data_IF_596683538953
#
_entry.id   IF_596683538953
#
_cell.length_a   1.000
_cell.length_b   1.000
_cell.length_c   1.000
_cell.angle_alpha   90.00
_cell.angle_beta   90.00
_cell.angle_gamma   90.00
#
_symmetry.space_group_name_H-M   'P 1'
#
loop_
_entity.id
_entity.type
_entity.pdbx_description
1 polymer ?
#
# COMPACT_ATOMS: atom_id res chain seq x y z
N UNK A 1 -27.15 35.27 -28.39
CA UNK A 1 -26.64 35.35 -26.75
C UNK A 1 -26.31 33.47 -26.97
N UNK A 2 -24.71 33.20 -26.84
CA UNK A 2 -24.84 31.66 -26.91
C UNK A 2 -24.59 31.02 -25.53
N UNK A 3 -25.39 30.39 -25.05
CA UNK A 3 -25.49 29.58 -23.20
C UNK A 3 -24.28 28.77 -23.12
N UNK A 4 -22.91 29.34 -22.56
CA UNK A 4 -22.32 28.30 -22.80
C UNK A 4 -22.26 27.31 -21.59
N UNK A 5 -22.06 25.75 -21.92
CA UNK A 5 -22.50 24.90 -21.50
C UNK A 5 -21.68 24.72 -20.27
N UNK A 6 -21.39 25.22 -19.34
CA UNK A 6 -20.30 24.20 -18.41
C UNK A 6 -20.57 23.14 -18.52
N UNK A 7 -19.59 22.32 -18.95
CA UNK A 7 -19.44 20.66 -19.01
C UNK A 7 -18.58 20.83 -17.41
N UNK A 8 -19.67 20.37 -16.74
CA UNK A 8 -18.87 20.20 -15.37
C UNK A 8 -18.96 18.39 -15.40
N UNK A 9 -17.35 17.96 -16.27
CA UNK A 9 -17.16 16.29 -15.84
C UNK A 9 -16.75 16.78 -14.48
N UNK A 10 -17.21 15.56 -13.52
CA UNK A 10 -16.82 15.56 -12.13
C UNK A 10 -15.12 15.28 -12.09
N UNK A 11 -14.32 15.66 -11.61
CA UNK A 11 -12.84 15.39 -11.25
C UNK A 11 -12.81 13.86 -11.15
N UNK A 12 -11.86 13.49 -11.98
CA UNK A 12 -11.79 12.13 -11.39
C UNK A 12 -11.62 11.08 -10.34
N UNK A 13 -12.47 10.46 -9.61
CA UNK A 13 -11.93 10.28 -7.94
C UNK A 13 -11.32 9.66 -7.81
N UNK A 14 -10.23 9.64 -6.72
CA UNK A 14 -9.21 9.42 -6.87
C UNK A 14 -9.31 7.98 -5.90
N UNK A 15 -8.49 6.91 -5.55
CA UNK A 15 -8.64 5.74 -4.56
C UNK A 15 -8.02 6.60 -3.29
N UNK A 16 -7.80 5.73 -2.43
CA UNK A 16 -7.66 6.62 -0.71
C UNK A 16 -6.34 4.95 -0.36
N UNK A 17 -5.16 5.73 -0.34
CA UNK A 17 -3.97 4.91 0.27
C UNK A 17 -4.64 4.32 2.05
N UNK A 18 -4.60 3.10 1.79
CA UNK A 18 -4.68 2.50 3.42
C UNK A 18 -3.25 2.36 3.60
N UNK A 19 -2.93 2.85 4.75
CA UNK A 19 -1.42 2.19 5.24
C UNK A 19 -1.59 1.82 6.77
N UNK A 20 -1.80 0.49 6.26
CA UNK A 20 -1.90 -0.75 7.28
C UNK A 20 -0.44 -0.65 8.50
N UNK A 21 -0.54 0.00 9.92
CA UNK A 21 0.19 -0.35 10.74
C UNK A 21 0.40 -0.75 11.65
N UNK A 22 -0.98 -1.59 11.84
CA UNK A 22 -1.61 -2.54 13.08
C UNK A 22 -0.51 -3.80 13.32
N UNK A 23 0.37 -4.38 12.85
CA UNK A 23 1.26 -5.40 12.72
C UNK A 23 1.79 -5.52 13.69
N UNK A 24 2.23 -6.31 15.03
CA UNK A 24 2.90 -7.02 16.30
C UNK A 24 4.09 -6.95 15.80
N UNK A 25 4.79 -7.01 14.62
CA UNK A 25 6.47 -7.11 14.53
C UNK A 25 7.52 -8.32 15.06
N UNK A 26 6.33 -9.50 14.96
CA UNK A 26 6.96 -10.22 15.52
C UNK A 26 8.62 -11.06 15.02
N UNK A 27 8.30 -10.70 14.16
CA UNK A 27 9.23 -11.70 13.07
C UNK A 27 10.92 -10.42 13.66
N UNK A 28 10.58 -9.12 13.38
CA UNK A 28 11.56 -8.29 13.62
C UNK A 28 11.85 -8.83 15.07
N UNK A 29 11.73 -8.79 16.51
CA UNK A 29 11.35 -8.57 17.56
C UNK A 29 12.26 -10.24 17.35
N UNK A 30 12.02 -10.97 16.63
CA UNK A 30 12.69 -12.36 17.22
C UNK A 30 14.48 -12.28 16.54
N UNK A 31 14.53 -11.24 15.20
CA UNK A 31 15.62 -11.06 15.08
C UNK A 31 16.52 -10.22 15.90
N UNK A 32 16.24 -10.20 16.76
CA UNK A 32 17.16 -9.03 17.67
C UNK A 32 17.13 -7.70 17.42
N UNK A 33 15.63 -7.46 17.15
CA UNK A 33 14.96 -5.74 17.23
C UNK A 33 14.35 -5.36 18.53
N UNK A 34 15.06 -4.54 18.95
CA UNK A 34 14.54 -3.79 20.32
C UNK A 34 13.55 -2.90 20.69
N UNK A 35 12.95 -2.56 19.26
CA UNK A 35 11.73 -1.94 19.25
C UNK A 35 11.10 -2.49 18.61
N UNK A 36 9.76 -1.63 17.89
CA UNK A 36 9.05 -2.07 17.23
C UNK A 36 9.08 -1.78 15.49
N UNK A 37 8.86 -2.94 14.52
CA UNK A 37 9.89 -2.63 13.54
C UNK A 37 8.95 -1.88 12.34
N UNK A 38 8.25 -0.67 13.01
CA UNK A 38 7.75 0.33 12.31
C UNK A 38 8.22 2.10 13.00
N UNK A 39 8.94 1.43 14.27
CA UNK A 39 9.32 2.47 14.60
C UNK A 39 10.81 2.06 14.97
N UNK A 40 11.67 1.52 13.78
CA UNK A 40 12.78 1.02 13.49
C UNK A 40 13.78 2.16 12.81
N UNK A 41 14.79 2.81 12.89
CA UNK A 41 15.85 3.93 12.22
C UNK A 41 15.92 3.47 11.16
N UNK A 42 15.66 4.13 10.11
CA UNK A 42 15.90 3.50 8.32
C UNK A 42 16.54 5.29 8.37
N UNK A 43 18.12 5.47 8.17
CA UNK A 43 18.89 6.74 7.82
C UNK A 43 17.94 7.50 9.24
N UNK A 44 17.55 8.76 9.10
CA UNK A 44 17.18 9.83 10.30
C UNK A 44 15.71 9.25 10.38
N UNK A 45 14.74 8.87 9.87
CA UNK A 45 13.11 8.62 10.16
C UNK A 45 13.08 6.88 10.27
N UNK A 46 12.06 7.28 11.22
CA UNK A 46 11.49 5.90 11.22
C UNK A 46 11.15 4.76 9.76
N UNK A 47 10.96 3.50 9.58
CA UNK A 47 10.46 2.70 8.98
C UNK A 47 8.66 3.10 8.06
N UNK A 48 8.28 3.34 9.16
CA UNK A 48 6.56 4.07 8.90
C UNK A 48 6.40 5.60 8.66
N UNK A 49 7.63 6.60 9.18
CA UNK A 49 7.74 7.73 8.44
C UNK A 49 8.18 7.64 6.97
N UNK A 50 9.01 7.04 6.66
CA UNK A 50 9.66 6.73 5.20
C UNK A 50 7.97 6.34 4.39
N UNK A 51 7.83 5.64 5.00
CA UNK A 51 6.11 5.36 4.24
C UNK A 51 4.87 6.06 4.08
N UNK A 52 5.24 6.84 5.31
CA UNK A 52 3.77 8.03 5.25
C UNK A 52 4.79 9.05 4.60
N UNK A 53 5.72 9.71 4.50
CA UNK A 53 6.23 10.75 3.45
C UNK A 53 6.09 10.03 2.13
N UNK A 54 6.26 9.01 1.34
CA UNK A 54 5.74 8.95 0.29
C UNK A 54 4.48 8.96 -0.33
N UNK A 55 3.36 8.39 0.47
CA UNK A 55 2.14 8.30 0.49
C UNK A 55 1.76 9.80 0.19
N UNK A 56 2.51 10.60 1.46
CA UNK A 56 1.75 12.33 1.45
C UNK A 56 2.51 12.52 0.40
N UNK A 57 3.23 12.41 -0.07
CA UNK A 57 4.32 13.39 -1.37
C UNK A 57 3.31 12.97 -2.43
N UNK A 58 2.18 11.90 -2.55
CA UNK A 58 1.92 11.45 -3.63
C UNK A 58 0.98 12.79 -4.31
N UNK A 59 -0.46 13.05 -3.03
CA UNK A 59 -0.95 13.79 -2.81
C UNK A 59 -2.58 13.18 -2.80
N UNK A 60 -2.41 11.50 -3.26
CA UNK A 60 -4.01 11.24 -2.65
C UNK A 60 -4.21 11.29 -1.50
N UNK A 61 -5.94 10.95 -1.30
CA UNK A 61 -6.20 10.97 0.07
C UNK A 61 -5.54 9.66 0.88
N UNK A 62 -5.37 9.74 1.58
CA UNK A 62 -4.82 8.49 2.28
C UNK A 62 -5.64 8.47 3.90
N UNK A 63 -5.31 7.07 4.37
CA UNK A 63 -5.76 6.87 5.84
C UNK A 63 -4.67 5.77 6.26
N UNK A 64 -4.58 6.21 7.91
CA UNK A 64 -3.55 5.35 8.28
C UNK A 64 -4.67 4.41 9.13
N UNK A 65 -4.32 3.09 9.51
CA UNK A 65 -4.77 1.95 10.29
C UNK A 65 -3.90 1.31 11.05
N UNK A 66 -3.98 2.29 12.59
CA UNK A 66 -3.06 2.01 13.32
C UNK A 66 -3.23 0.87 14.86
N UNK A 67 -4.50 1.23 14.58
CA UNK A 67 -5.27 0.43 15.69
C UNK A 67 -5.17 -0.90 15.69
N UNK A 68 -4.99 -1.98 16.91
CA UNK A 68 -4.87 -3.73 16.72
C UNK A 68 -5.87 -3.77 16.51
N UNK A 69 -6.07 -4.61 15.63
CA UNK A 69 -7.03 -5.81 15.10
C UNK A 69 -6.46 -7.11 14.98
N UNK A 70 -7.52 -8.19 15.12
CA UNK A 70 -7.06 -9.29 15.51
C UNK A 70 -6.78 -9.85 14.46
N UNK A 71 -6.64 -9.71 13.38
CA UNK A 71 -5.93 -9.97 12.14
C UNK A 71 -5.65 -8.64 10.37
N UNK A 72 -5.17 -9.28 9.64
CA UNK A 72 -4.78 -8.14 8.62
C UNK A 72 -6.24 -8.00 8.11
N UNK A 73 -6.97 -9.19 7.66
CA UNK A 73 -8.27 -8.92 7.14
C UNK A 73 -9.17 -7.68 7.64
N UNK A 74 -9.13 -8.12 9.56
CA UNK A 74 -9.89 -7.13 10.05
C UNK A 74 -9.26 -5.26 10.07
N UNK A 75 -7.99 -5.41 9.80
CA UNK A 75 -7.29 -4.24 9.52
C UNK A 75 -7.97 -3.47 8.43
N UNK A 76 -8.12 -4.38 7.25
CA UNK A 76 -8.02 -3.76 5.83
C UNK A 76 -9.94 -3.27 6.23
N UNK A 77 -10.69 -4.19 6.37
CA UNK A 77 -12.08 -4.40 6.63
C UNK A 77 -12.25 -2.84 7.67
N UNK A 78 -11.93 -2.77 8.74
CA UNK A 78 -11.95 -1.50 9.38
C UNK A 78 -11.67 -0.10 8.90
N UNK A 79 -10.23 0.16 7.79
CA UNK A 79 -9.67 1.02 7.05
C UNK A 79 -10.70 1.56 5.68
N UNK A 80 -11.49 0.36 5.29
CA UNK A 80 -12.34 0.62 4.37
C UNK A 80 -13.77 1.16 4.93
N UNK A 81 -13.98 0.80 5.98
CA UNK A 81 -15.36 1.45 6.88
C UNK A 81 -14.57 2.77 7.28
N UNK A 82 -13.93 3.18 7.46
CA UNK A 82 -13.37 4.50 7.60
C UNK A 82 -13.07 5.09 6.51
N UNK A 83 -12.92 4.84 5.46
CA UNK A 83 -13.19 5.40 4.41
C UNK A 83 -14.16 4.87 3.21
N UNK A 84 -15.50 5.01 3.58
CA UNK A 84 -16.46 4.58 3.13
C UNK A 84 -16.72 5.60 1.38
N UNK A 85 -16.35 6.76 1.99
CA UNK A 85 -16.64 7.45 -0.06
C UNK A 85 -15.48 7.48 -0.91
N UNK A 86 -14.82 6.63 -0.22
CA UNK A 86 -13.70 5.93 -1.29
C UNK A 86 -13.85 5.61 -2.62
N UNK A 87 -13.47 6.17 -3.78
CA UNK A 87 -13.68 5.58 -5.07
C UNK A 87 -13.10 4.32 -5.17
N UNK A 88 -12.11 3.56 -4.45
CA UNK A 88 -11.54 2.80 -4.55
C UNK A 88 -10.04 3.06 -3.70
N UNK A 89 -9.24 1.63 -3.23
CA UNK A 89 -8.52 1.87 -2.38
C UNK A 89 -7.16 1.06 -2.27
N UNK A 90 -6.01 1.95 -2.41
CA UNK A 90 -4.73 1.03 -2.12
C UNK A 90 -4.40 0.40 -1.28
N UNK A 91 -3.92 -0.82 -0.81
CA UNK A 91 -4.03 -1.11 0.55
C UNK A 91 -2.26 -1.34 0.40
N UNK A 92 -1.71 -0.80 1.16
CA UNK A 92 0.12 -0.56 1.26
C UNK A 92 0.11 -0.54 3.06
N UNK A 93 1.15 -1.64 3.51
CA UNK A 93 1.39 -2.06 4.63
C UNK A 93 2.79 -0.78 5.21
N UNK A 94 2.60 -1.09 6.11
CA UNK A 94 3.23 0.73 6.56
C UNK A 94 4.63 0.29 6.69
N UNK A 95 5.31 -1.47 6.59
CA UNK A 95 6.41 -1.44 6.86
C UNK A 95 7.11 -1.05 5.08
N UNK A 96 6.73 -0.68 4.05
CA UNK A 96 7.99 -0.53 2.80
C UNK A 96 7.99 1.14 2.24
N UNK A 97 9.21 1.16 3.22
CA UNK A 97 9.70 2.23 3.43
C UNK A 97 10.23 2.89 1.79
N UNK A 98 10.27 2.22 1.39
CA UNK A 98 10.84 2.32 0.05
C UNK A 98 10.18 2.90 -1.23
N UNK A 99 8.81 2.49 -1.00
CA UNK A 99 7.56 2.57 -1.93
C UNK A 99 7.96 4.18 -2.78
N UNK A 100 7.94 3.69 -4.17
CA UNK A 100 7.95 5.17 -4.88
C UNK A 100 6.58 5.79 -4.93
N UNK A 101 6.47 6.93 -5.10
CA UNK A 101 5.39 7.48 -5.29
C UNK A 101 4.87 7.75 -7.08
N UNK A 102 5.43 7.33 -8.19
CA UNK A 102 4.89 6.83 -9.10
C UNK A 102 4.20 5.69 -9.01
N UNK A 103 4.81 4.98 -8.42
CA UNK A 103 3.95 3.23 -8.07
C UNK A 103 2.50 3.38 -7.67
N UNK A 104 2.53 4.43 -6.60
CA UNK A 104 0.95 4.62 -6.31
C UNK A 104 0.48 5.27 -7.38
N UNK A 105 0.44 6.37 -7.83
CA UNK A 105 -0.24 6.44 -8.84
C UNK A 105 -0.08 5.70 -10.13
N UNK A 106 0.38 5.00 -10.58
CA UNK A 106 0.50 4.14 -11.47
C UNK A 106 -0.42 3.19 -11.07
N UNK A 107 -0.33 2.58 -10.16
CA UNK A 107 -1.80 1.43 -9.41
C UNK A 107 -3.20 2.06 -9.80
N UNK A 108 -3.13 3.45 -8.59
CA UNK A 108 -4.26 4.42 -8.99
C UNK A 108 -4.71 4.74 -10.43
N UNK A 109 -4.15 4.61 -11.31
CA UNK A 109 -4.59 5.11 -12.85
C UNK A 109 -5.37 3.65 -13.30
N UNK A 110 -4.86 2.64 -13.33
CA UNK A 110 -4.80 1.47 -13.61
C UNK A 110 -6.13 0.72 -12.81
N UNK A 111 -6.58 1.24 -11.83
CA UNK A 111 -7.63 0.85 -11.27
C UNK A 111 -9.06 1.72 -11.76
N UNK A 112 -9.13 2.41 -12.73
CA UNK A 112 -9.80 3.17 -13.85
C UNK A 112 -10.50 1.92 -14.81
N UNK A 113 -9.85 0.84 -15.20
CA UNK A 113 -9.51 -0.08 -16.14
C UNK A 113 -10.28 -1.73 -15.71
N UNK A 114 -9.28 -1.76 -14.43
CA UNK A 114 -9.47 -2.85 -13.54
C UNK A 114 -9.94 -2.78 -12.33
N UNK A 115 -10.70 -4.33 -11.76
CA UNK A 115 -11.31 -4.01 -10.50
C UNK A 115 -10.34 -4.52 -9.22
N UNK A 116 -9.00 -4.95 -9.58
CA UNK A 116 -7.67 -5.32 -8.64
C UNK A 116 -6.81 -5.62 -9.70
N UNK A 117 -5.18 -4.64 -8.86
CA UNK A 117 -4.45 -4.43 -9.90
C UNK A 117 -3.27 -4.56 -8.39
N UNK A 118 -2.67 -5.48 -8.95
CA UNK A 118 -1.30 -5.64 -7.94
C UNK A 118 0.17 -5.41 -8.32
N UNK A 119 1.29 -4.18 -8.41
CA UNK A 119 2.40 -4.15 -8.68
C UNK A 119 3.24 -5.05 -8.67
N UNK A 120 3.84 -5.23 -9.41
CA UNK A 120 5.19 -6.65 -10.03
C UNK A 120 5.88 -6.04 -10.44
N UNK A 121 7.39 -6.45 -9.54
CA UNK A 121 8.25 -6.10 -9.70
C UNK A 121 9.31 -7.57 -10.58
N UNK A 122 9.93 -7.01 -11.70
CA UNK A 122 10.80 -7.97 -12.16
C UNK A 122 12.08 -8.29 -11.76
N UNK A 123 12.78 -9.28 -11.33
CA UNK A 123 13.92 -9.89 -11.11
C UNK A 123 14.57 -11.01 -12.22
N UNK A 124 15.57 -10.92 -12.30
CA UNK A 124 16.34 -11.67 -12.99
C UNK A 124 16.10 -13.57 -12.55
N UNK A 125 15.57 -13.58 -11.82
CA UNK A 125 14.51 -14.97 -11.36
C UNK A 125 13.31 -15.02 -11.35
N UNK A 126 12.72 -14.06 -11.68
CA UNK A 126 11.42 -13.88 -11.81
C UNK A 126 10.48 -12.68 -11.72
N UNK A 127 9.23 -12.84 -11.17
CA UNK A 127 8.01 -11.73 -11.14
C UNK A 127 7.80 -11.85 -9.72
N UNK A 128 7.93 -10.72 -8.79
CA UNK A 128 7.38 -10.28 -7.01
C UNK A 128 5.96 -9.72 -7.66
N UNK A 129 5.25 -10.00 -6.85
CA UNK A 129 3.88 -9.47 -6.86
C UNK A 129 4.25 -8.51 -5.35
N UNK A 130 3.55 -7.65 -5.25
CA UNK A 130 4.19 -6.59 -4.22
C UNK A 130 2.98 -5.64 -4.02
N UNK A 131 3.56 -4.39 -3.20
CA UNK A 131 2.44 -3.43 -3.14
C UNK A 131 2.48 -2.52 -3.38
N UNK A 132 1.25 -1.33 -3.37
CA UNK A 132 0.20 -1.04 -2.33
C UNK A 132 -0.54 -2.21 -3.91
N UNK A 133 -1.41 -3.21 -2.88
CA UNK A 133 -2.75 -4.07 -4.17
C UNK A 133 -3.40 -2.86 -3.63
N UNK A 134 -4.41 -2.52 -4.97
CA UNK A 134 -5.06 -1.58 -5.84
C UNK A 134 -6.42 -2.28 -5.57
N UNK A 135 -7.72 -1.60 -4.97
CA UNK A 135 -9.35 -2.31 -5.49
C UNK A 135 -9.83 -0.86 -5.72
N UNK A 136 -10.84 -1.43 -6.60
CA UNK A 136 -11.82 -0.33 -7.26
C UNK A 136 -12.91 -0.37 -6.25
N UNK A 137 -13.90 0.47 -6.38
CA UNK A 137 -14.94 0.23 -5.44
C UNK A 137 -16.10 -0.48 -5.76
N UNK A 138 -15.68 -1.06 -6.52
CA UNK A 138 -16.97 -2.36 -6.88
C UNK A 138 -16.25 -3.56 -5.71
N UNK A 139 -15.12 -3.56 -4.99
CA UNK A 139 -14.88 -4.38 -4.88
C UNK A 139 -14.91 -4.64 -2.93
N UNK A 140 -15.67 -3.08 -2.53
CA UNK A 140 -16.15 -2.72 -1.43
C UNK A 140 -16.78 -3.53 -0.42
N UNK A 141 -17.68 -4.41 -0.88
CA UNK A 141 -18.36 -5.47 0.10
C UNK A 141 -17.22 -6.71 0.49
N UNK A 142 -16.59 -7.08 -0.32
CA UNK A 142 -16.16 -7.94 -0.42
C UNK A 142 -14.48 -7.50 0.76
N UNK A 143 -14.26 -6.86 0.38
CA UNK A 143 -13.19 -6.05 1.48
C UNK A 143 -13.58 -5.87 3.53
N UNK A 144 -14.95 -5.39 2.85
CA UNK A 144 -16.03 -5.36 4.13
C UNK A 144 -16.02 -7.14 5.16
N UNK A 145 -16.20 -7.58 4.11
CA UNK A 145 -16.62 -9.30 4.79
C UNK A 145 -15.20 -9.76 5.16
N UNK A 146 -13.49 -8.97 5.01
CA UNK A 146 -12.37 -9.46 5.02
C UNK A 146 -12.71 -9.68 6.92
N UNK A 147 -11.90 -10.95 6.92
CA UNK A 147 -11.37 -11.21 8.81
C UNK A 147 -10.39 -12.17 8.98
N UNK A 148 -9.80 -11.65 10.11
CA UNK A 148 -8.47 -12.76 10.52
C UNK A 148 -7.21 -12.24 9.43
N UNK A 149 -6.64 -13.56 9.68
CA UNK A 149 -5.38 -13.56 9.02
C UNK A 149 -4.94 -13.35 7.35
N UNK A 150 -5.57 -13.75 6.92
CA UNK A 150 -6.00 -14.00 5.43
C UNK A 150 -5.54 -13.02 4.47
N UNK A 151 -5.57 -11.47 5.07
CA UNK A 151 -5.27 -10.88 4.39
C UNK A 151 -6.53 -10.26 3.51
N UNK A 152 -6.69 -9.73 1.94
CA UNK A 152 -6.81 -9.26 0.95
C UNK A 152 -7.29 -10.46 -0.13
N UNK A 153 -6.20 -11.49 0.48
CA UNK A 153 -6.54 -12.87 -0.74
C UNK A 153 -7.45 -13.44 -1.33
N UNK A 154 -8.62 -13.14 -0.11
CA UNK A 154 -10.13 -13.64 -0.55
C UNK A 154 -10.47 -12.99 -1.92
N UNK A 155 -10.48 -11.86 -1.77
CA UNK A 155 -10.88 -10.65 -2.43
C UNK A 155 -10.36 -10.53 -3.89
N UNK A 156 -8.77 -10.91 -3.94
CA UNK A 156 -8.14 -11.33 -5.23
C UNK A 156 -8.48 -12.01 -6.18
N UNK A 157 -8.54 -13.51 -5.38
CA UNK A 157 -9.50 -15.18 -5.92
C UNK A 157 -10.76 -14.51 -6.20
N UNK A 158 -11.33 -13.61 -5.81
CA UNK A 158 -13.25 -13.44 -6.52
C UNK A 158 -13.38 -12.46 -7.45
N UNK A 159 -12.04 -11.77 -7.80
CA UNK A 159 -12.00 -10.12 -9.21
C UNK A 159 -11.34 -10.93 -10.00
N UNK A 160 -10.27 -11.42 -9.58
CA UNK A 160 -8.85 -11.68 -10.25
C UNK A 160 -8.13 -10.81 -10.21
N UNK A 161 -6.63 -10.68 -10.42
CA UNK A 161 -6.01 -9.72 -10.30
C UNK A 161 -5.14 -8.66 -11.64
N UNK A 162 -5.32 -8.09 -11.84
CA UNK A 162 -4.28 -7.66 -13.15
C UNK A 162 -2.79 -7.22 -12.60
N UNK A 163 -2.03 -7.70 -13.44
CA UNK A 163 -0.41 -7.11 -12.97
C UNK A 163 -0.12 -6.30 -13.26
N UNK A 164 0.38 -5.29 -12.76
CA UNK A 164 1.42 -3.99 -13.45
C UNK A 164 2.83 -4.24 -12.85
N UNK A 165 3.06 -4.27 -14.36
CA UNK A 165 5.22 -4.26 -14.10
C UNK A 165 5.09 -3.11 -13.80
N UNK A 166 5.87 -2.84 -12.79
CA UNK A 166 6.64 -1.62 -12.05
C UNK A 166 8.30 -1.59 -12.00
N UNK A 167 8.88 -0.76 -12.38
CA UNK A 167 10.13 -0.20 -11.93
C UNK A 167 10.42 0.26 -10.38
N UNK A 168 10.36 -0.60 -9.54
CA UNK A 168 10.02 -0.28 -8.25
C UNK A 168 10.46 -1.47 -7.23
N UNK A 169 11.64 -1.76 -6.83
CA UNK A 169 11.83 -2.48 -5.66
C UNK A 169 11.26 -2.16 -4.62
N UNK A 170 11.08 -1.04 -4.33
CA UNK A 170 10.05 -0.46 -2.99
C UNK A 170 8.93 -1.30 -2.27
N UNK A 171 8.41 -1.75 -3.88
CA UNK A 171 7.05 -2.13 -3.79
C UNK A 171 7.04 -4.00 -3.01
N UNK A 172 8.50 -4.48 -3.02
CA UNK A 172 8.92 -5.57 -2.26
C UNK A 172 9.52 -5.40 -1.10
N UNK A 173 10.51 -4.50 -0.63
CA UNK A 173 11.10 -4.45 0.36
C UNK A 173 10.46 -3.75 1.07
N UNK A 174 10.04 -4.72 1.88
CA UNK A 174 9.32 -5.17 3.77
C UNK A 174 9.98 -5.27 4.50
N UNK A 175 10.12 -4.70 6.08
CA UNK A 175 10.73 -4.83 6.71
C UNK A 175 10.11 -6.16 7.34
N UNK A 176 10.93 -6.96 7.62
CA UNK A 176 10.30 -7.71 8.52
C UNK A 176 11.54 -8.53 9.85
N UNK A 177 12.72 -8.21 9.37
CA UNK A 177 14.03 -8.53 10.24
C UNK A 177 14.99 -7.68 10.33
N UNK A 178 15.86 -7.62 10.95
CA UNK A 178 17.42 -6.54 10.86
C UNK A 178 17.88 -6.67 9.83
N UNK A 179 17.76 -8.02 9.04
CA UNK A 179 18.50 -7.94 7.58
C UNK A 179 17.71 -7.24 6.77
N UNK A 180 16.47 -7.56 6.82
CA UNK A 180 15.97 -6.48 5.54
C UNK A 180 15.97 -4.58 5.87
N UNK A 181 15.78 -4.48 7.42
CA UNK A 181 16.24 -3.13 7.84
C UNK A 181 17.43 -2.66 6.74
N UNK A 182 19.11 -3.85 6.93
CA UNK A 182 19.95 -3.41 6.20
C UNK A 182 19.73 -3.16 5.18
N UNK A 183 19.14 -4.54 4.19
CA UNK A 183 18.95 -4.49 2.65
C UNK A 183 18.23 -2.75 2.50
N UNK A 184 17.69 -2.18 3.20
CA UNK A 184 16.42 -1.00 2.84
C UNK A 184 17.46 0.11 2.93
N UNK A 185 18.61 -0.15 4.32
CA UNK A 185 19.36 1.18 4.05
C UNK A 185 20.40 1.42 2.98
N UNK A 186 21.13 0.32 2.48
CA UNK A 186 21.61 -0.01 1.48
C UNK A 186 21.28 0.29 0.09
N UNK A 187 19.93 0.04 -0.13
CA UNK A 187 19.57 0.95 -1.16
C UNK A 187 18.75 2.25 -0.77
N UNK A 188 18.25 2.63 0.56
CA UNK A 188 17.94 3.84 0.17
C UNK A 188 19.47 5.09 -0.05
N UNK A 189 20.60 4.50 0.45
CA UNK A 189 21.42 5.09 0.33
C UNK A 189 21.99 5.35 -1.06
N UNK A 190 21.89 4.71 -2.19
CA UNK A 190 22.21 4.43 -2.89
C UNK A 190 21.19 5.51 -4.15
N UNK A 191 19.99 5.36 -3.28
CA UNK A 191 18.97 6.48 -4.12
C UNK A 191 19.65 8.23 -4.32
N UNK A 192 20.50 8.43 -3.04
CA UNK A 192 20.77 9.40 -2.79
C UNK A 192 22.11 9.96 -3.39
N UNK A 193 23.08 8.73 -3.83
CA UNK A 193 23.92 9.25 -4.67
C UNK A 193 23.97 9.63 -6.24
#
# INVERSE_FOLDING_TARGET
>A
MLRAMSSTYPLPSLPTVLVLASGRGERFAASGGRVHKLQALLGDKTVLQHTLDNVRASGLPWHLEDVGHPGMGDSIAAAVRATANADGWLVLPGDLPLILTETLHQVAQALQQHPVVVPVFQTQEGRLRGHPVGFARGCREALLALKGNQGAAPVLRTFGATELIVNDVGTVTDIDTLQDLERASALLAGRQA
#
